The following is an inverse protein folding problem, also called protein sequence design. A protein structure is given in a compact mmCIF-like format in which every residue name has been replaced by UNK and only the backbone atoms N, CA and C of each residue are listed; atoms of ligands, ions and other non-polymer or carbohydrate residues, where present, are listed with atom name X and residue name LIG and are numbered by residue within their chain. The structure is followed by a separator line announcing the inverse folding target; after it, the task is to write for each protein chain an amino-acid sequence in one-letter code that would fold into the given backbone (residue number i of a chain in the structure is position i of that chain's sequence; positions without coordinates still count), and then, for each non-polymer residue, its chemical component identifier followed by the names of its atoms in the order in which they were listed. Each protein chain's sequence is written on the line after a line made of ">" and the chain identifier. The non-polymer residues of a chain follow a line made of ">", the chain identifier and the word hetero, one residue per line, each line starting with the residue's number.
data_IF_495318615248
#
_entry.id   IF_495318615248
#
_cell.length_a   1.000
_cell.length_b   1.000
_cell.length_c   1.000
_cell.angle_alpha   90.00
_cell.angle_beta   90.00
_cell.angle_gamma   90.00
#
_symmetry.space_group_name_H-M   'P 1'
#
loop_
_entity.id
_entity.type
_entity.pdbx_description
1 polymer ?
#
# COMPACT_ATOMS: atom_id res chain seq x y z
N UNK A 1 23.23 10.91 26.34
CA UNK A 1 23.13 9.29 25.97
C UNK A 1 22.80 8.31 26.96
N UNK A 2 22.27 8.06 27.61
CA UNK A 2 22.25 6.85 28.57
C UNK A 2 22.35 5.56 28.01
N UNK A 3 23.40 4.68 27.76
CA UNK A 3 23.00 3.40 27.34
C UNK A 3 22.83 2.51 28.34
N UNK A 4 21.31 1.54 28.37
CA UNK A 4 20.89 1.44 29.31
C UNK A 4 22.25 -0.20 29.49
N UNK A 5 22.94 -0.31 30.43
CA UNK A 5 24.14 -1.24 30.95
C UNK A 5 23.62 -1.92 32.00
N UNK A 6 22.85 -3.50 31.02
CA UNK A 6 22.82 -4.67 31.97
C UNK A 6 21.53 -5.66 31.24
N UNK A 7 21.23 -5.44 30.04
CA UNK A 7 20.44 -6.71 29.14
C UNK A 7 22.01 -7.69 28.39
N UNK A 8 21.42 -8.82 29.06
CA UNK A 8 22.19 -10.38 28.56
C UNK A 8 22.22 -9.57 27.01
N UNK A 9 23.27 -10.49 26.24
CA UNK A 9 22.72 -10.94 24.93
C UNK A 9 22.34 -11.34 24.23
N UNK A 10 21.57 -12.46 25.02
CA UNK A 10 20.58 -13.56 25.35
C UNK A 10 19.23 -13.25 25.14
N UNK A 11 19.15 -11.80 25.30
CA UNK A 11 17.61 -11.01 25.96
C UNK A 11 17.64 -9.60 24.71
N UNK A 12 18.77 -8.96 24.45
CA UNK A 12 19.20 -8.26 23.15
C UNK A 12 19.04 -9.06 21.73
N UNK A 13 19.02 -10.73 21.55
CA UNK A 13 18.79 -11.02 20.67
C UNK A 13 17.14 -11.72 20.52
N UNK A 14 16.30 -11.72 21.46
CA UNK A 14 15.37 -12.08 21.84
C UNK A 14 14.02 -11.64 21.53
N UNK A 15 14.98 -9.96 22.17
CA UNK A 15 14.01 -8.20 21.65
C UNK A 15 14.41 -8.19 20.43
N UNK A 16 15.24 -8.52 19.53
CA UNK A 16 15.79 -8.04 18.21
C UNK A 16 14.63 -8.97 17.07
N UNK A 17 14.48 -10.74 17.43
CA UNK A 17 13.97 -11.52 17.00
C UNK A 17 12.15 -10.74 17.02
N UNK A 18 12.13 -10.83 18.23
CA UNK A 18 10.50 -10.68 18.44
C UNK A 18 9.91 -8.85 17.76
N UNK A 19 10.75 -7.80 17.75
CA UNK A 19 11.01 -6.97 16.87
C UNK A 19 10.85 -7.15 14.78
N UNK A 20 11.61 -8.03 14.76
CA UNK A 20 11.50 -8.51 13.36
C UNK A 20 10.22 -9.22 13.25
N UNK A 21 10.18 -10.34 13.96
CA UNK A 21 8.44 -10.71 13.53
C UNK A 21 7.08 -9.92 13.45
N UNK A 22 7.48 -8.62 14.69
CA UNK A 22 6.58 -7.59 14.58
C UNK A 22 6.27 -6.82 13.62
N UNK A 23 7.43 -6.75 12.72
CA UNK A 23 7.86 -5.73 11.81
C UNK A 23 7.22 -6.76 10.57
N UNK A 24 7.73 -7.59 10.44
CA UNK A 24 7.34 -8.50 9.34
C UNK A 24 5.63 -9.10 9.19
N UNK A 25 4.88 -9.22 10.33
CA UNK A 25 3.37 -9.64 10.26
C UNK A 25 2.66 -8.27 9.86
N UNK A 26 3.28 -7.04 10.55
CA UNK A 26 2.50 -5.46 10.37
C UNK A 26 2.69 -5.21 8.87
N UNK A 27 3.78 -5.50 7.93
CA UNK A 27 4.15 -5.57 6.85
C UNK A 27 3.16 -6.19 5.55
N UNK A 28 3.45 -7.82 6.57
CA UNK A 28 2.02 -8.68 5.90
C UNK A 28 0.62 -8.07 5.65
N UNK A 29 0.16 -7.87 7.34
CA UNK A 29 -1.18 -7.36 6.95
C UNK A 29 -1.34 -5.73 6.20
N UNK A 30 -0.22 -4.93 6.42
CA UNK A 30 -1.07 -3.90 5.78
C UNK A 30 -0.73 -4.07 4.42
N UNK A 31 0.32 -4.73 4.03
CA UNK A 31 0.28 -4.59 2.65
C UNK A 31 -1.47 -5.75 1.83
N UNK A 32 -1.70 -6.60 3.03
CA UNK A 32 -2.83 -7.77 2.29
C UNK A 32 -4.18 -6.35 2.62
N UNK A 33 -4.26 -5.80 3.15
CA UNK A 33 -5.28 -4.46 3.14
C UNK A 33 -5.26 -3.47 2.18
N UNK A 34 -4.16 -3.34 1.68
CA UNK A 34 -3.79 -2.64 -0.10
C UNK A 34 -4.23 -3.27 -1.25
N UNK A 35 -3.94 -5.23 -0.88
CA UNK A 35 -5.07 -5.75 -1.91
C UNK A 35 -6.51 -5.65 -1.54
N UNK A 36 -7.16 -6.01 -0.99
CA UNK A 36 -8.12 -5.87 -0.55
C UNK A 36 -8.82 -4.28 -0.98
N UNK A 37 -8.03 -3.52 -1.07
CA UNK A 37 -8.94 -2.20 -1.64
C UNK A 37 -8.15 -2.43 -3.30
N UNK A 38 -7.36 -3.10 -3.30
CA UNK A 38 -7.07 -3.13 -4.96
C UNK A 38 -8.03 -4.03 -5.68
N UNK A 39 -8.57 -5.14 -5.02
CA UNK A 39 -9.71 -5.69 -5.36
C UNK A 39 -10.98 -5.57 -5.42
N UNK A 40 -11.24 -4.46 -4.63
CA UNK A 40 -13.26 -3.83 -4.40
C UNK A 40 -13.30 -3.44 -5.78
N UNK A 41 -12.88 -2.68 -6.95
CA UNK A 41 -13.22 -3.10 -8.44
C UNK A 41 -13.38 -4.44 -8.85
N UNK A 42 -12.66 -5.19 -8.72
CA UNK A 42 -12.79 -6.50 -9.40
C UNK A 42 -13.81 -6.94 -9.09
N UNK A 43 -14.58 -7.21 -7.50
CA UNK A 43 -15.94 -7.59 -7.24
C UNK A 43 -17.32 -6.42 -7.75
N UNK A 44 -16.92 -5.23 -8.34
CA UNK A 44 -18.02 -4.44 -8.11
C UNK A 44 -17.89 -4.21 -10.02
N UNK A 45 -17.18 -4.95 -10.67
CA UNK A 45 -16.92 -4.98 -12.13
C UNK A 45 -18.19 -5.41 -13.01
N UNK A 46 -18.86 -6.56 -12.56
CA UNK A 46 -19.81 -7.25 -13.06
C UNK A 46 -21.26 -6.84 -12.44
N UNK A 47 -21.52 -5.75 -11.16
CA UNK A 47 -22.38 -5.14 -11.15
C UNK A 47 -22.68 -4.15 -11.65
N UNK A 48 -21.29 -3.14 -11.68
CA UNK A 48 -21.26 -1.79 -12.96
C UNK A 48 -21.76 -2.27 -14.55
N UNK A 49 -21.51 -3.18 -15.11
CA UNK A 49 -21.87 -3.49 -16.20
C UNK A 49 -23.00 -3.92 -16.41
N UNK A 50 -23.48 -4.09 -15.40
CA UNK A 50 -25.11 -4.95 -15.76
C UNK A 50 -25.85 -4.14 -15.32
N UNK A 51 -25.21 -3.15 -14.24
CA UNK A 51 -26.48 -1.63 -14.51
C UNK A 51 -26.38 -0.72 -15.06
N UNK A 52 -25.21 -1.13 -16.28
CA UNK A 52 -25.13 -0.06 -17.30
C UNK A 52 -24.20 1.16 -16.80
N UNK A 53 -23.39 1.54 -15.96
CA UNK A 53 -22.94 2.40 -15.55
C UNK A 53 -21.63 2.35 -16.11
N UNK A 54 -20.90 1.44 -16.52
CA UNK A 54 -20.07 1.27 -16.95
C UNK A 54 -19.62 0.66 -18.11
N UNK A 55 -18.92 0.96 -19.43
CA UNK A 55 -18.76 -0.48 -20.29
C UNK A 55 -17.68 -1.00 -20.28
N UNK A 56 -17.05 -2.60 -20.29
CA UNK A 56 -16.11 -3.03 -20.09
C UNK A 56 -14.87 -2.53 -20.41
N UNK A 57 -15.15 -1.34 -21.94
CA UNK A 57 -13.96 -0.76 -22.10
C UNK A 57 -13.69 0.31 -21.47
N UNK A 58 -14.58 1.12 -20.84
CA UNK A 58 -14.44 2.15 -19.88
C UNK A 58 -13.62 1.15 -18.74
N UNK A 59 -13.86 0.60 -17.82
CA UNK A 59 -13.81 -0.25 -17.06
C UNK A 59 -11.84 -0.73 -17.49
N UNK A 60 -11.72 -1.32 -18.30
CA UNK A 60 -10.40 -1.43 -19.02
C UNK A 60 -9.47 0.12 -19.03
N UNK A 61 -10.02 0.81 -19.55
CA UNK A 61 -9.16 2.19 -18.89
C UNK A 61 -9.15 2.69 -18.00
N UNK A 62 -9.65 2.61 -16.92
CA UNK A 62 -9.78 3.16 -15.48
C UNK A 62 -8.96 1.95 -14.90
N UNK A 63 -8.74 0.08 -15.20
CA UNK A 63 -7.56 -0.37 -14.76
C UNK A 63 -6.09 -0.41 -15.08
N UNK A 64 -5.67 0.31 -16.14
CA UNK A 64 -4.78 0.71 -17.19
C UNK A 64 -4.53 2.01 -16.47
N UNK A 65 -5.26 3.19 -16.05
CA UNK A 65 -4.75 3.89 -15.31
C UNK A 65 -4.26 3.91 -14.24
N UNK A 66 -4.93 3.39 -13.18
CA UNK A 66 -4.25 2.78 -11.77
C UNK A 66 -3.11 1.90 -12.07
N UNK A 67 -2.68 1.13 -13.11
CA UNK A 67 -1.45 0.11 -13.41
C UNK A 67 -0.23 0.86 -13.84
N UNK A 68 -0.49 1.94 -14.72
CA UNK A 68 0.19 2.75 -15.46
C UNK A 68 0.96 3.86 -13.59
N UNK A 69 -0.09 4.52 -13.16
CA UNK A 69 0.38 5.22 -12.06
C UNK A 69 0.67 4.64 -10.98
N UNK A 70 0.26 3.38 -10.30
CA UNK A 70 1.18 2.46 -10.01
C UNK A 70 2.47 2.33 -10.37
N UNK A 71 3.02 1.93 -11.50
CA UNK A 71 4.25 1.93 -11.80
C UNK A 71 5.13 3.38 -11.75
N UNK A 72 4.96 4.07 -11.94
CA UNK A 72 5.15 5.61 -11.68
C UNK A 72 5.42 5.85 -10.12
N UNK A 73 4.04 5.28 -9.19
CA UNK A 73 4.13 5.33 -8.21
C UNK A 73 5.53 4.81 -7.28
N UNK A 74 5.84 3.41 -7.73
CA UNK A 74 7.04 2.69 -7.38
C UNK A 74 8.37 3.04 -7.40
N UNK A 75 8.59 4.06 -8.30
CA UNK A 75 9.59 4.59 -8.88
C UNK A 75 10.23 5.84 -7.73
N UNK A 76 8.79 6.38 -8.01
CA UNK A 76 9.00 7.44 -6.60
C UNK A 76 9.30 7.37 -5.49
N UNK A 77 7.98 6.53 -5.19
CA UNK A 77 7.85 6.05 -3.43
C UNK A 77 9.25 5.11 -3.23
N UNK A 78 9.35 4.53 -4.17
CA UNK A 78 10.82 3.57 -3.67
C UNK A 78 11.89 5.14 -2.74
N UNK A 79 12.43 5.94 -4.07
CA UNK A 79 12.91 7.31 -3.59
C UNK A 79 12.50 7.75 -2.04
N UNK A 80 11.55 8.04 -2.03
CA UNK A 80 10.73 8.97 -0.64
C UNK A 80 10.80 7.81 0.47
N UNK A 81 10.44 6.34 0.09
CA UNK A 81 10.73 5.40 1.45
C UNK A 81 11.69 5.31 2.09
N UNK A 82 12.92 5.27 1.07
CA UNK A 82 14.69 4.85 1.74
C UNK A 82 14.48 6.30 2.89
N UNK A 83 13.46 7.63 2.85
CA UNK A 83 14.44 8.87 3.61
C UNK A 83 13.08 8.90 4.37
N UNK A 84 12.47 8.35 4.46
CA UNK A 84 11.06 8.33 5.28
C UNK A 84 10.74 7.25 6.20
N UNK A 85 9.80 7.63 7.91
CA UNK A 85 9.86 6.76 8.17
C UNK A 85 8.76 5.70 8.23
N UNK A 86 9.27 4.27 7.49
CA UNK A 86 8.06 3.29 7.01
C UNK A 86 6.77 2.95 7.44
N UNK A 87 6.80 2.92 8.74
CA UNK A 87 5.47 2.77 9.59
C UNK A 87 4.32 3.82 9.01
N UNK A 88 4.70 5.20 8.99
CA UNK A 88 4.27 6.55 9.08
C UNK A 88 3.88 6.94 7.43
N UNK A 89 4.31 6.70 6.20
CA UNK A 89 4.31 5.98 5.33
C UNK A 89 3.51 5.32 4.91
N UNK A 90 3.56 3.91 4.93
CA UNK A 90 2.61 2.65 4.75
C UNK A 90 1.44 3.45 5.26
N UNK A 91 0.79 3.67 6.57
CA UNK A 91 0.18 4.10 6.67
C UNK A 91 -0.68 5.29 6.15
N UNK A 92 0.02 6.11 5.99
CA UNK A 92 -0.52 7.33 4.88
C UNK A 92 -1.05 7.01 3.79
N UNK A 93 -0.26 5.84 2.65
CA UNK A 93 -0.52 5.70 1.82
C UNK A 93 -2.10 4.92 1.94
N UNK A 94 -2.00 3.74 2.65
CA UNK A 94 -3.13 3.28 2.73
C UNK A 94 -4.43 3.62 3.47
N UNK A 95 -3.79 4.85 4.48
CA UNK A 95 -5.62 5.80 4.60
C UNK A 95 -5.89 6.22 3.89
N UNK A 96 -5.02 6.98 2.72
CA UNK A 96 -5.60 7.71 1.75
C UNK A 96 -6.29 6.69 0.56
N UNK A 97 -5.64 5.61 -0.02
CA UNK A 97 -5.78 4.37 -0.61
C UNK A 97 -7.72 3.91 0.18
N UNK A 98 -7.76 3.95 1.30
CA UNK A 98 -9.18 3.92 1.76
C UNK A 98 -10.51 4.97 1.81
N UNK A 99 -9.64 5.96 1.50
CA UNK A 99 -10.57 7.70 1.59
C UNK A 99 -11.19 7.27 0.24
N UNK A 100 -10.29 6.82 -1.07
CA UNK A 100 -10.69 7.21 -2.39
C UNK A 100 -11.29 5.67 -2.39
N UNK A 101 -10.97 4.86 -1.86
CA UNK A 101 -12.25 3.73 -2.26
C UNK A 101 -13.79 3.66 -1.81
N UNK A 102 -13.77 4.55 -1.02
CA UNK A 102 -14.95 5.39 -0.04
C UNK A 102 -15.14 6.04 -1.12
N UNK A 103 -14.67 7.27 -1.38
CA UNK A 103 -15.01 8.14 -2.60
C UNK A 103 -15.92 7.94 -4.04
N UNK A 104 -14.80 6.69 -4.67
CA UNK A 104 -15.59 5.71 -5.40
C UNK A 104 -16.84 5.09 -5.41
N UNK A 105 -17.23 4.60 -4.07
CA UNK A 105 -18.63 3.94 -3.54
C UNK A 105 -19.91 5.32 -4.36
N UNK A 106 -19.55 6.37 -3.95
CA UNK A 106 -20.45 7.48 -4.11
C UNK A 106 -20.31 8.24 -5.84
N UNK A 107 -19.38 7.78 -6.34
CA UNK A 107 -19.20 7.76 -7.71
C UNK A 107 -19.71 7.50 -9.01
N UNK A 108 -20.50 8.13 -10.21
CA UNK A 108 -21.26 7.61 -11.22
C UNK A 108 -20.62 8.27 -12.69
N UNK A 109 -19.59 9.33 -12.34
CA UNK A 109 -18.14 9.56 -13.54
C UNK A 109 -17.16 8.92 -13.59
N UNK A 110 -17.31 8.36 -15.37
CA UNK A 110 -16.66 7.35 -15.74
C UNK A 110 -14.83 8.57 -15.06
N UNK A 111 -15.18 10.07 -15.70
CA UNK A 111 -13.33 10.72 -15.39
C UNK A 111 -13.07 11.21 -13.84
N UNK A 112 -14.46 11.36 -13.49
CA UNK A 112 -13.65 11.19 -11.91
C UNK A 112 -13.35 10.17 -11.14
N UNK A 113 -14.09 8.73 -11.75
CA UNK A 113 -13.55 7.73 -11.52
C UNK A 113 -12.30 7.23 -11.72
N UNK A 114 -11.94 7.29 -13.03
CA UNK A 114 -10.27 7.21 -13.58
C UNK A 114 -9.47 8.00 -12.80
N UNK A 115 -9.58 9.32 -12.08
CA UNK A 115 -8.72 10.02 -11.77
C UNK A 115 -8.86 9.20 -10.26
N UNK A 116 -9.99 9.04 -9.33
CA UNK A 116 -9.47 8.99 -8.00
C UNK A 116 -9.17 7.11 -8.02
N UNK A 117 -9.38 6.38 -9.40
CA UNK A 117 -8.28 5.24 -9.29
C UNK A 117 -6.83 5.35 -9.79
N UNK A 118 -6.66 6.64 -10.56
CA UNK A 118 -5.29 6.84 -10.42
C UNK A 118 -4.57 7.10 -10.04
N UNK A 119 -5.19 8.55 -8.43
CA UNK A 119 -4.73 8.21 -7.56
C UNK A 119 -4.55 7.00 -6.41
N UNK A 120 -5.55 6.63 -6.59
CA UNK A 120 -5.56 5.04 -5.47
C UNK A 120 -3.81 4.26 -5.87
N UNK A 121 -4.17 4.51 -7.25
CA UNK A 121 -2.27 3.20 -7.94
C UNK A 121 -1.28 4.06 -7.39
N UNK A 122 -1.44 5.70 -7.53
CA UNK A 122 -0.21 5.69 -6.62
C UNK A 122 0.23 5.71 -4.82
N UNK A 123 -0.89 5.72 -4.54
CA UNK A 123 -1.00 5.75 -3.34
C UNK A 123 -0.57 3.82 -2.22
N UNK A 124 -1.16 3.21 -3.67
CA UNK A 124 -1.09 2.08 -3.26
C UNK A 124 0.50 1.29 -3.30
N UNK A 125 1.25 2.20 -4.36
CA UNK A 125 2.61 1.62 -4.57
C UNK A 125 3.35 2.37 -3.45
N UNK A 126 3.11 2.81 -2.20
CA UNK A 126 3.31 2.88 -1.11
C UNK A 126 3.63 1.71 -0.32
N UNK A 127 2.64 1.37 -0.40
CA UNK A 127 2.52 -0.32 0.13
C UNK A 127 3.51 -1.27 -0.03
N UNK A 128 3.85 -1.48 -1.26
CA UNK A 128 4.88 -2.12 -1.66
C UNK A 128 6.36 -1.53 -1.87
N UNK A 129 6.32 0.05 -2.01
CA UNK A 129 8.04 0.37 -1.25
C UNK A 129 8.02 0.36 0.18
N UNK A 130 7.45 0.59 1.07
CA UNK A 130 7.30 0.46 2.32
C UNK A 130 7.80 -1.00 3.20
N UNK A 131 6.96 -2.12 2.15
CA UNK A 131 7.71 -3.60 2.46
C UNK A 131 8.89 -4.51 2.07
N UNK A 132 9.09 -3.93 0.85
CA UNK A 132 10.77 -3.67 0.30
C UNK A 132 11.44 -3.02 1.23
N UNK A 133 11.53 -1.99 1.85
CA UNK A 133 12.73 -1.04 2.15
C UNK A 133 12.58 -1.37 3.63
N UNK A 134 11.27 -1.51 3.96
CA UNK A 134 10.77 -2.47 5.74
C UNK A 134 11.35 -3.24 5.94
N UNK A 135 11.42 -4.10 5.09
CA UNK A 135 12.04 -5.79 5.01
C UNK A 135 13.41 -6.17 4.93
N UNK A 136 14.39 -5.03 4.05
CA UNK A 136 15.62 -5.11 3.82
C UNK A 136 16.40 -4.23 5.35
N UNK A 137 16.23 -3.62 5.22
CA UNK A 137 16.45 -2.69 7.05
C UNK A 137 16.37 -3.99 7.81
N UNK A 138 15.27 -4.34 8.15
CA UNK A 138 15.81 -5.64 9.40
C UNK A 138 16.37 -6.67 9.16
N UNK A 139 16.08 -7.48 7.91
CA UNK A 139 17.02 -8.64 7.38
C UNK A 139 18.12 -9.09 6.29
N UNK A 140 18.79 -7.70 6.44
CA UNK A 140 19.91 -7.09 6.05
C UNK A 140 21.05 -7.86 6.74
N UNK A 141 21.48 -9.04 6.50
CA UNK A 141 22.81 -9.43 6.74
C UNK A 141 23.86 -8.94 6.95
N UNK A 142 24.00 -8.14 7.82
CA UNK A 142 26.13 -7.95 7.74
C UNK A 142 26.62 -8.77 8.12
#
# INVERSE_FOLDING_TARGET
>A
MTQPHGESLSEQKKRLKRLQWSTFLAATFGYGLYYVCRLSLNVRKKPIVDEGIFSETELGIIGSVLFFTYAIGKFTNGFLADRSNINRFMTTGLLVTALVNLCLGFTNSFILFAILWGISGWFQSMGAASCVVGLSRWFSDK
#
